data_IF_347831565489
#
_entry.id   IF_347831565489
#
_cell.length_a   1.000
_cell.length_b   1.000
_cell.length_c   1.000
_cell.angle_alpha   90.00
_cell.angle_beta   90.00
_cell.angle_gamma   90.00
#
_symmetry.space_group_name_H-M   'P 1'
#
loop_
_entity.id
_entity.type
_entity.pdbx_description
1 polymer ?
#
# COMPACT_ATOMS: atom_id res chain seq x y z
N UNK A 1 -28.50 9.27 5.16
CA UNK A 1 -26.79 8.58 5.41
C UNK A 1 -26.71 8.36 3.89
N UNK A 2 -26.00 9.61 3.14
CA UNK A 2 -25.01 9.59 2.08
C UNK A 2 -24.16 8.36 1.79
N UNK A 3 -24.09 7.32 1.15
CA UNK A 3 -22.54 6.87 1.21
C UNK A 3 -22.81 6.61 -0.29
N UNK A 4 -21.95 7.73 -0.83
CA UNK A 4 -21.29 8.29 -2.52
C UNK A 4 -20.68 7.00 -2.59
N UNK A 5 -21.21 6.07 -3.45
CA UNK A 5 -20.26 5.49 -4.25
C UNK A 5 -19.52 6.41 -5.44
N UNK A 6 -18.21 5.55 -6.12
CA UNK A 6 -17.32 6.11 -6.91
C UNK A 6 -16.66 7.67 -6.51
N UNK A 7 -15.76 7.57 -5.28
CA UNK A 7 -14.83 8.52 -5.71
C UNK A 7 -13.44 7.42 -5.76
N UNK A 8 -12.61 7.31 -6.76
CA UNK A 8 -11.88 6.24 -6.80
C UNK A 8 -10.48 7.02 -5.85
N UNK A 9 -10.03 5.80 -4.58
CA UNK A 9 -9.25 7.02 -4.09
C UNK A 9 -7.63 7.23 -5.05
N UNK A 10 -7.22 7.81 -4.93
CA UNK A 10 -5.98 8.76 -5.82
C UNK A 10 -4.75 8.81 -4.83
N UNK A 11 -3.51 7.56 -4.58
CA UNK A 11 -2.50 8.27 -3.89
C UNK A 11 -1.38 8.65 -5.04
N UNK A 12 -0.60 9.63 -4.40
CA UNK A 12 0.35 10.06 -4.74
C UNK A 12 1.56 9.74 -3.89
N UNK A 13 2.20 8.98 -4.20
CA UNK A 13 3.66 8.72 -3.78
C UNK A 13 4.52 9.59 -4.32
N UNK A 14 5.62 10.64 -3.38
CA UNK A 14 6.88 11.23 -3.96
C UNK A 14 7.95 11.08 -3.13
N UNK A 15 9.09 11.17 -4.05
CA UNK A 15 10.45 10.50 -3.67
C UNK A 15 11.47 11.27 -3.61
N UNK A 16 12.50 11.36 -2.70
CA UNK A 16 13.79 12.14 -3.22
C UNK A 16 14.52 10.91 -4.40
N UNK A 17 14.83 11.27 -5.47
CA UNK A 17 15.21 10.90 -6.48
C UNK A 17 17.07 10.56 -6.57
N UNK A 18 17.50 11.50 -5.60
CA UNK A 18 18.58 11.15 -5.39
C UNK A 18 18.86 10.26 -3.90
N UNK A 19 18.19 9.87 -3.48
CA UNK A 19 18.34 8.79 -2.18
C UNK A 19 17.66 7.21 -2.71
N UNK A 20 16.79 7.52 -3.38
CA UNK A 20 15.92 5.97 -3.63
C UNK A 20 15.49 6.21 -5.44
N UNK A 21 16.11 4.72 -5.77
CA UNK A 21 15.66 4.33 -6.65
C UNK A 21 14.35 4.17 -7.46
N UNK A 22 13.67 4.26 -8.37
CA UNK A 22 12.12 4.09 -8.89
C UNK A 22 11.86 2.53 -8.28
N UNK A 23 12.87 1.91 -8.44
CA UNK A 23 12.10 0.53 -8.09
C UNK A 23 12.22 0.20 -6.96
N UNK A 24 12.68 0.92 -5.85
CA UNK A 24 12.85 0.86 -4.12
C UNK A 24 11.12 1.58 -4.42
N UNK A 25 10.63 2.51 -4.78
CA UNK A 25 9.30 3.57 -4.44
C UNK A 25 8.37 2.56 -4.79
N UNK A 26 8.38 2.27 -6.15
CA UNK A 26 7.51 0.76 -6.97
C UNK A 26 7.25 -0.41 -5.51
N UNK A 27 8.09 -0.63 -4.76
CA UNK A 27 8.31 -1.92 -4.35
C UNK A 27 7.24 -1.14 -2.71
N UNK A 28 7.74 0.05 -2.16
CA UNK A 28 7.38 0.59 -1.66
C UNK A 28 5.42 0.66 -1.71
N UNK A 29 4.86 1.70 -3.08
CA UNK A 29 4.08 1.54 -3.05
C UNK A 29 3.39 0.08 -3.41
N UNK A 30 3.77 -1.48 -3.89
CA UNK A 30 3.46 -2.22 -4.21
C UNK A 30 2.80 -2.75 -2.42
N UNK A 31 3.78 -2.72 -1.38
CA UNK A 31 3.49 -2.62 -0.16
C UNK A 31 2.42 -2.14 0.68
N UNK A 32 2.23 -0.64 0.13
CA UNK A 32 1.17 -0.11 0.52
C UNK A 32 -0.34 -0.45 0.35
N UNK A 33 -0.08 -0.64 -1.16
CA UNK A 33 -1.80 -1.10 -1.84
C UNK A 33 -2.38 -2.42 -1.06
N UNK A 34 -0.65 -3.56 -0.90
CA UNK A 34 -1.54 -4.68 -0.38
C UNK A 34 -1.88 -4.20 1.09
N UNK A 35 -1.03 -3.67 1.92
CA UNK A 35 -1.59 -3.22 3.49
C UNK A 35 -3.26 -2.73 3.22
N UNK A 36 -3.54 -1.46 2.08
CA UNK A 36 -4.71 -1.03 2.13
C UNK A 36 -5.50 -1.72 2.41
N UNK A 37 -5.55 -3.01 0.78
CA UNK A 37 -6.64 -4.08 0.52
C UNK A 37 -6.72 -4.73 1.93
N UNK A 38 -5.76 -5.35 2.92
CA UNK A 38 -5.76 -6.63 3.80
C UNK A 38 -6.48 -5.52 5.09
N UNK A 39 -6.56 -4.52 5.44
CA UNK A 39 -7.36 -3.49 5.82
C UNK A 39 -8.43 -3.03 5.74
N UNK A 40 -8.88 -3.02 4.33
CA UNK A 40 -10.45 -2.93 3.77
C UNK A 40 -10.97 -4.44 3.69
N UNK A 41 -10.14 -5.37 3.79
CA UNK A 41 -11.01 -6.68 3.97
C UNK A 41 -11.70 -7.19 5.56
N UNK A 42 -10.47 -6.90 6.17
CA UNK A 42 -10.26 -6.61 7.90
C UNK A 42 -10.40 -5.91 8.34
N UNK A 43 -11.03 -4.83 8.76
CA UNK A 43 -10.61 -3.87 9.64
C UNK A 43 -9.96 -3.96 10.87
N UNK A 44 -10.38 -5.48 11.54
CA UNK A 44 -9.49 -5.52 12.60
C UNK A 44 -8.36 -6.20 13.04
N UNK A 45 -7.85 -6.38 11.63
CA UNK A 45 -6.37 -6.97 11.53
C UNK A 45 -5.49 -6.25 12.38
N UNK A 46 -4.80 -6.74 13.02
CA UNK A 46 -3.38 -6.13 13.75
C UNK A 46 -2.48 -5.97 12.57
N UNK A 47 -1.81 -4.42 13.43
CA UNK A 47 -0.68 -4.26 12.56
C UNK A 47 0.25 -5.19 12.53
N UNK A 48 0.60 -5.84 13.16
CA UNK A 48 1.55 -6.49 12.74
C UNK A 48 1.52 -8.02 12.15
N UNK A 49 0.09 -8.38 12.14
CA UNK A 49 -0.60 -9.59 11.09
C UNK A 49 0.04 -8.77 9.54
N UNK A 50 -0.25 -7.82 9.31
CA UNK A 50 -0.11 -7.11 8.15
C UNK A 50 0.74 -7.99 7.09
N UNK A 51 0.71 -8.78 6.05
CA UNK A 51 1.62 -9.22 5.40
C UNK A 51 2.20 -8.69 4.38
N UNK A 52 3.51 -8.21 4.27
CA UNK A 52 4.13 -7.99 2.93
C UNK A 52 4.38 -8.63 2.17
N UNK A 53 3.68 -8.42 0.67
CA UNK A 53 4.24 -8.94 -0.82
C UNK A 53 5.72 -9.03 -0.86
N UNK A 54 6.88 -8.88 0.19
CA UNK A 54 8.03 -9.34 0.03
C UNK A 54 8.00 -11.01 -0.81
N UNK A 55 8.09 -11.35 -1.84
CA UNK A 55 8.65 -12.03 -2.10
C UNK A 55 10.49 -11.94 -3.02
N UNK A 56 10.93 -11.59 -1.59
CA UNK A 56 12.02 -11.86 -2.06
C UNK A 56 12.77 -13.32 -1.54
N UNK A 57 11.80 -14.44 -2.65
CA UNK A 57 12.35 -15.41 -2.99
C UNK A 57 14.49 -15.51 -3.25
N UNK A 58 14.87 -15.95 -2.44
CA UNK A 58 16.13 -16.30 -2.38
C UNK A 58 17.14 -15.76 -3.47
#
# INVERSE_FOLDING_TARGET
>A
MIVKPHENMKIILMYNANVYDLSTVEQIQKHFISMIQQVATNPEVNINELALITSRSK
#
